data_IF_390417608347
#
_entry.id   IF_390417608347
#
_cell.length_a   1.000
_cell.length_b   1.000
_cell.length_c   1.000
_cell.angle_alpha   90.00
_cell.angle_beta   90.00
_cell.angle_gamma   90.00
#
_symmetry.space_group_name_H-M   'P 1'
#
loop_
_entity.id
_entity.type
_entity.pdbx_description
1 polymer ?
#
# COMPACT_ATOMS: atom_id res chain seq x y z
N UNK A 1 -15.93 -24.57 7.16
CA UNK A 1 -14.98 -24.72 5.96
C UNK A 1 -15.26 -23.95 5.00
N UNK A 2 -14.27 -22.97 4.37
CA UNK A 2 -14.55 -22.55 3.47
C UNK A 2 -14.33 -23.39 2.21
N UNK A 3 -15.44 -22.81 1.23
CA UNK A 3 -15.64 -23.72 0.32
C UNK A 3 -14.26 -23.37 -1.04
N UNK A 4 -14.05 -24.54 -1.85
CA UNK A 4 -13.50 -24.47 -2.73
C UNK A 4 -12.96 -23.46 -3.58
N UNK A 5 -14.44 -22.51 -4.01
CA UNK A 5 -14.46 -21.68 -4.77
C UNK A 5 -14.44 -20.32 -4.39
N UNK A 6 -14.20 -19.89 -3.46
CA UNK A 6 -13.79 -19.01 -2.03
C UNK A 6 -12.23 -18.75 -1.87
N UNK A 7 -11.39 -20.21 -1.01
CA UNK A 7 -10.28 -20.37 -0.88
C UNK A 7 -9.70 -21.38 -2.38
N UNK A 8 -9.13 -20.88 -3.17
CA UNK A 8 -8.91 -21.70 -4.54
C UNK A 8 -7.03 -21.71 -4.31
N UNK A 9 -7.12 -22.99 -4.58
CA UNK A 9 -5.63 -23.66 -4.55
C UNK A 9 -5.35 -24.27 -5.93
N UNK A 10 -4.32 -24.13 -6.22
CA UNK A 10 -3.44 -24.96 -7.27
C UNK A 10 -3.38 -26.11 -7.23
N UNK A 11 -3.03 -26.95 -8.24
CA UNK A 11 -3.01 -28.47 -8.20
C UNK A 11 -1.36 -28.73 -6.95
N UNK A 12 -0.32 -28.08 -6.64
CA UNK A 12 0.49 -27.93 -6.14
C UNK A 12 0.60 -27.60 -4.54
N UNK A 13 -1.09 -27.10 -4.35
CA UNK A 13 -1.03 -26.83 -3.24
C UNK A 13 -0.97 -25.22 -2.75
N UNK A 14 -0.13 -24.54 -3.75
CA UNK A 14 0.42 -22.98 -3.62
C UNK A 14 -1.23 -22.43 -3.61
N UNK A 15 -1.49 -21.46 -3.08
CA UNK A 15 -2.95 -20.79 -3.05
C UNK A 15 -3.14 -19.38 -4.39
N UNK A 16 -4.11 -19.07 -5.38
CA UNK A 16 -4.24 -19.38 -6.49
C UNK A 16 -3.70 -18.18 -7.43
N UNK A 17 -3.94 -16.96 -6.66
CA UNK A 17 -3.17 -15.91 -7.33
C UNK A 17 -1.51 -15.62 -7.07
N UNK A 18 -1.02 -15.65 -5.87
CA UNK A 18 0.45 -15.11 -5.58
C UNK A 18 1.21 -16.56 -5.87
N UNK A 19 0.52 -17.63 -5.47
CA UNK A 19 1.62 -18.98 -6.10
C UNK A 19 2.60 -19.30 -5.11
N UNK A 20 1.61 -19.14 -4.02
CA UNK A 20 2.40 -18.90 -2.29
C UNK A 20 1.85 -20.28 -1.73
N UNK A 21 3.00 -20.99 -1.14
CA UNK A 21 3.04 -21.47 0.32
C UNK A 21 3.01 -21.39 1.98
N UNK A 22 1.92 -21.59 2.92
CA UNK A 22 3.10 -20.79 4.21
C UNK A 22 3.97 -20.83 4.40
N UNK A 23 4.53 -21.51 4.54
CA UNK A 23 6.35 -21.75 4.79
C UNK A 23 7.30 -20.84 3.97
N UNK A 24 6.98 -20.34 2.61
CA UNK A 24 7.54 -19.62 1.58
C UNK A 24 7.18 -18.04 2.17
N UNK A 25 6.40 -17.85 3.19
CA UNK A 25 6.55 -16.17 3.57
C UNK A 25 6.79 -15.90 4.83
N UNK A 26 7.59 -14.69 4.64
CA UNK A 26 8.20 -14.15 6.10
C UNK A 26 6.85 -13.51 7.36
N UNK A 27 7.25 -13.30 8.42
CA UNK A 27 6.34 -12.17 9.22
C UNK A 27 6.21 -10.91 8.48
N UNK A 28 7.52 -10.23 7.88
CA UNK A 28 7.61 -9.41 7.65
C UNK A 28 7.60 -8.91 6.04
N UNK A 29 6.84 -8.24 5.50
CA UNK A 29 6.25 -8.43 4.24
C UNK A 29 6.40 -7.19 2.83
N UNK A 30 7.20 -6.96 2.45
CA UNK A 30 7.95 -5.46 1.36
C UNK A 30 6.79 -5.97 0.30
N UNK A 31 5.80 -4.72 -0.06
CA UNK A 31 4.99 -4.55 -1.24
C UNK A 31 5.79 -3.71 -2.41
N UNK A 32 6.03 -4.03 -3.38
CA UNK A 32 6.00 -3.11 -4.23
C UNK A 32 4.91 -3.27 -5.33
N UNK A 33 4.79 -2.00 -6.33
CA UNK A 33 3.82 -2.14 -7.21
C UNK A 33 4.24 -3.04 -8.66
N UNK A 34 5.62 -2.61 -8.80
CA UNK A 34 6.72 -3.09 -10.14
C UNK A 34 6.77 -4.46 -10.02
N UNK A 35 6.85 -5.69 -10.55
CA UNK A 35 7.62 -7.42 -10.16
C UNK A 35 8.92 -6.63 -10.73
N UNK A 36 9.20 -5.57 -11.35
CA UNK A 36 10.67 -5.52 -11.58
C UNK A 36 11.39 -4.90 -10.18
N UNK A 37 10.85 -4.26 -10.00
CA UNK A 37 11.31 -3.46 -8.45
C UNK A 37 11.67 -5.26 -7.32
N UNK A 38 10.78 -6.48 -7.67
CA UNK A 38 11.56 -7.11 -6.75
C UNK A 38 12.52 -7.47 -6.67
N UNK A 39 13.57 -8.05 -7.61
CA UNK A 39 14.94 -8.19 -7.76
C UNK A 39 15.75 -7.21 -7.66
N UNK A 40 15.34 -5.99 -6.98
CA UNK A 40 15.79 -4.46 -6.99
C UNK A 40 16.24 -4.56 -5.51
N UNK A 41 15.13 -4.86 -4.76
CA UNK A 41 14.83 -5.28 -3.40
C UNK A 41 16.10 -6.32 -2.80
N UNK A 42 15.69 -7.55 -3.52
CA UNK A 42 16.05 -8.76 -3.30
C UNK A 42 18.27 -8.85 -3.41
N UNK A 43 18.17 -8.06 -4.46
CA UNK A 43 19.39 -8.11 -4.60
C UNK A 43 20.39 -7.14 -3.75
N UNK A 44 19.79 -6.93 -2.53
CA UNK A 44 20.23 -6.54 -1.02
C UNK A 44 20.30 -7.66 0.00
N UNK A 45 19.65 -8.56 -0.69
CA UNK A 45 19.12 -10.21 0.48
C UNK A 45 20.59 -10.98 1.00
N UNK A 46 21.12 -11.01 1.79
CA UNK A 46 22.13 -11.88 2.59
C UNK A 46 21.91 -13.37 1.28
N UNK A 47 20.58 -13.59 1.31
CA UNK A 47 20.23 -14.92 0.69
C UNK A 47 18.63 -14.91 -0.18
N UNK A 48 18.91 -15.59 -1.06
CA UNK A 48 17.35 -15.88 -1.50
C UNK A 48 16.79 -17.10 -1.46
N UNK A 49 16.04 -17.65 -0.27
CA UNK A 49 15.71 -18.63 -0.32
C UNK A 49 14.66 -19.33 -1.33
N UNK A 50 13.36 -18.59 -1.50
CA UNK A 50 12.49 -18.80 -2.29
C UNK A 50 12.08 -17.50 -3.19
N UNK A 51 12.04 -18.28 -4.91
CA UNK A 51 11.48 -17.12 -5.79
C UNK A 51 10.30 -17.96 -6.46
N UNK A 52 9.08 -16.85 -6.96
CA UNK A 52 8.22 -17.80 -7.72
C UNK A 52 7.51 -16.14 -8.63
N UNK A 53 7.17 -16.19 -9.69
CA UNK A 53 6.19 -15.51 -10.35
C UNK A 53 5.49 -15.78 -10.97
N UNK A 54 4.23 -15.67 -10.85
CA UNK A 54 2.49 -15.64 -11.63
C UNK A 54 1.79 -13.84 -11.76
N UNK A 55 1.33 -14.09 -13.41
CA UNK A 55 1.43 -12.96 -13.70
C UNK A 55 2.02 -11.76 -13.44
N UNK A 56 1.58 -10.66 -12.32
CA UNK A 56 2.07 -9.14 -12.06
C UNK A 56 2.47 -9.59 -10.65
N UNK A 57 2.11 -10.67 -10.15
CA UNK A 57 2.55 -11.21 -8.63
C UNK A 57 4.60 -11.99 -8.55
N UNK A 58 5.14 -11.31 -8.47
CA UNK A 58 6.85 -12.23 -8.33
C UNK A 58 7.30 -11.59 -6.84
N UNK A 59 7.44 -13.12 -6.50
CA UNK A 59 8.10 -12.68 -4.94
C UNK A 59 9.36 -13.74 -4.83
N UNK A 60 10.01 -13.10 -4.45
CA UNK A 60 11.46 -13.59 -3.55
C UNK A 60 10.97 -13.00 -1.96
N UNK A 61 11.65 -14.40 -1.18
CA UNK A 61 12.01 -14.50 0.27
C UNK A 61 13.24 -15.02 0.35
N UNK A 62 13.66 -14.53 1.64
CA UNK A 62 15.24 -14.58 1.68
C UNK A 62 15.48 -13.65 2.62
N UNK A 63 16.98 -13.59 3.44
CA UNK A 63 16.99 -12.82 4.88
C UNK A 63 17.87 -11.69 4.24
N UNK A 64 17.95 -10.53 4.77
CA UNK A 64 18.89 -9.34 5.06
C UNK A 64 19.02 -8.58 6.51
N UNK A 65 20.53 -8.70 6.99
CA UNK A 65 20.97 -8.97 8.30
C UNK A 65 20.45 -9.34 9.10
N UNK A 66 20.43 -10.90 8.75
CA UNK A 66 19.54 -12.31 9.70
C UNK A 66 18.20 -11.88 9.83
N UNK A 67 17.32 -11.08 9.49
CA UNK A 67 15.75 -11.04 9.27
C UNK A 67 15.60 -11.49 8.23
N UNK A 68 14.65 -12.03 8.29
CA UNK A 68 13.91 -13.17 7.16
C UNK A 68 12.71 -12.24 6.80
N UNK A 69 13.11 -12.07 4.66
CA UNK A 69 11.88 -11.00 4.37
C UNK A 69 10.89 -11.46 3.33
N UNK A 70 10.01 -11.34 3.05
CA UNK A 70 9.52 -11.43 2.01
C UNK A 70 9.32 -10.10 0.89
N UNK A 71 10.08 -9.71 -0.47
CA UNK A 71 9.00 -9.24 -1.01
C UNK A 71 8.37 -9.68 -2.58
N UNK A 72 7.17 -8.97 -2.61
CA UNK A 72 6.07 -9.24 -3.20
C UNK A 72 5.56 -8.40 -4.49
N UNK A 73 5.66 -8.29 -5.73
CA UNK A 73 4.81 -7.23 -6.10
C UNK A 73 3.19 -7.28 -6.40
N UNK A 74 2.56 -6.32 -6.51
CA UNK A 74 0.94 -5.79 -6.32
C UNK A 74 0.55 -6.10 -8.15
N UNK A 75 0.90 -5.47 -8.19
CA UNK A 75 1.11 -5.01 -9.81
C UNK A 75 0.28 -3.06 -9.09
N UNK A 76 -0.98 -2.91 -9.89
CA UNK A 76 -1.59 -1.52 -9.69
C UNK A 76 -2.73 -1.56 -9.19
N UNK A 77 -3.25 -0.64 -8.50
CA UNK A 77 -4.46 -0.58 -7.77
C UNK A 77 -5.66 -1.62 -6.80
N UNK A 78 -6.24 -0.46 -6.09
CA UNK A 78 -7.33 -1.52 -4.71
C UNK A 78 -7.36 -2.93 -5.02
N UNK A 79 -8.11 -3.33 -6.57
CA UNK A 79 -8.28 -4.31 -6.61
C UNK A 79 -7.13 -5.85 -6.07
N UNK A 80 -6.25 -5.20 -6.93
CA UNK A 80 -5.03 -5.97 -7.26
C UNK A 80 -4.45 -6.27 -5.27
N UNK A 81 -4.34 -5.11 -4.75
CA UNK A 81 -4.60 -5.27 -3.04
C UNK A 81 -5.38 -6.08 -2.62
N UNK A 82 -6.67 -6.13 -2.55
CA UNK A 82 -7.63 -6.77 -2.19
C UNK A 82 -7.24 -8.68 -2.33
N UNK A 83 -6.80 -8.75 -3.77
CA UNK A 83 -6.27 -10.09 -3.84
C UNK A 83 -5.26 -10.82 -3.13
N UNK A 84 -3.71 -9.50 -2.76
CA UNK A 84 -2.50 -10.03 -2.41
C UNK A 84 -2.84 -10.05 -1.13
N UNK A 85 -3.38 -8.87 -0.23
CA UNK A 85 -3.51 -9.25 1.54
C UNK A 85 -4.28 -10.28 1.87
N UNK A 86 -5.84 -10.11 1.19
CA UNK A 86 -6.41 -11.55 1.42
C UNK A 86 -5.67 -12.74 1.31
N UNK A 87 -4.77 -12.98 0.09
CA UNK A 87 -4.16 -14.38 -0.21
C UNK A 87 -2.88 -14.42 1.09
N UNK A 88 -2.15 -13.11 1.39
CA UNK A 88 -1.03 -13.38 2.36
C UNK A 88 -1.83 -13.73 3.84
N UNK A 89 -3.50 -13.56 4.20
CA UNK A 89 -3.77 -13.56 5.29
C UNK A 89 -4.28 -14.78 5.51
N UNK A 90 -4.80 -15.67 4.49
CA UNK A 90 -4.62 -16.73 4.43
C UNK A 90 -3.93 -18.15 4.29
N UNK A 91 -2.46 -17.38 3.60
CA UNK A 91 -1.28 -18.26 4.19
C UNK A 91 -0.95 -18.75 5.75
N UNK A 92 -1.09 -17.23 6.52
CA UNK A 92 -0.48 -17.37 7.75
C UNK A 92 -1.89 -17.78 8.58
N UNK A 93 -3.11 -17.60 8.22
CA UNK A 93 -3.84 -17.49 9.44
C UNK A 93 -5.26 -18.68 8.56
N UNK A 94 -5.00 -19.18 7.79
CA UNK A 94 -5.85 -20.34 6.98
C UNK A 94 -4.82 -21.56 7.60
N UNK A 95 -5.52 -22.70 8.04
CA UNK A 95 -4.93 -24.32 7.63
C UNK A 95 -5.71 -24.63 6.24
N UNK A 96 -4.78 -24.61 5.12
CA UNK A 96 -5.34 -24.94 3.68
C UNK A 96 -5.76 -26.15 3.36
N UNK A 97 -5.24 -27.27 4.11
CA UNK A 97 -5.40 -28.69 3.90
C UNK A 97 -6.99 -28.95 4.61
N UNK A 98 -7.29 -28.19 5.90
CA UNK A 98 -8.66 -28.66 6.73
C UNK A 98 -9.68 -27.43 6.30
N UNK A 99 -8.97 -25.66 5.59
CA UNK A 99 -9.71 -24.73 5.14
C UNK A 99 -10.80 -24.37 6.17
N UNK A 100 -10.19 -24.15 7.13
CA UNK A 100 -10.39 -23.64 8.55
C UNK A 100 -9.64 -22.36 8.88
N UNK A 101 -9.89 -21.54 9.76
CA UNK A 101 -9.04 -19.97 10.12
C UNK A 101 -8.46 -21.47 11.61
N UNK A 102 -7.17 -20.00 12.16
CA UNK A 102 -6.30 -21.09 12.81
C UNK A 102 -7.01 -21.06 14.17
N UNK A 103 -6.64 -21.38 15.51
CA UNK A 103 -6.92 -20.77 16.68
C UNK A 103 -6.15 -19.85 17.10
N UNK A 104 -4.91 -19.82 16.49
CA UNK A 104 -4.37 -18.50 17.33
C UNK A 104 -3.87 -17.72 15.74
N UNK A 105 -3.73 -16.31 15.61
CA UNK A 105 -3.71 -15.77 14.59
C UNK A 105 -2.60 -15.01 14.24
N UNK A 106 -1.71 -15.13 12.99
CA UNK A 106 -0.88 -14.49 12.96
C UNK A 106 -0.57 -13.28 12.75
N UNK A 107 -0.33 -12.25 13.33
CA UNK A 107 0.09 -10.43 12.43
C UNK A 107 0.98 -10.47 11.92
N UNK A 108 1.03 -10.35 10.54
CA UNK A 108 1.96 -9.72 9.55
C UNK A 108 2.48 -8.21 9.77
N UNK A 109 3.95 -8.07 9.13
CA UNK A 109 4.26 -6.67 8.97
C UNK A 109 4.69 -5.88 8.00
N UNK A 110 3.86 -5.54 7.22
CA UNK A 110 3.22 -5.49 5.84
C UNK A 110 3.84 -3.75 5.48
N UNK A 111 4.90 -3.74 4.90
CA UNK A 111 5.42 -2.73 4.09
C UNK A 111 5.75 -1.94 2.91
N UNK A 112 4.84 -1.02 2.28
CA UNK A 112 5.00 -0.63 0.84
C UNK A 112 6.14 0.38 0.56
N UNK A 113 7.26 -0.08 -0.49
CA UNK A 113 8.06 0.70 -1.16
C UNK A 113 7.34 1.51 -2.32
N UNK A 114 6.72 2.03 -2.19
CA UNK A 114 5.65 2.57 -3.57
C UNK A 114 6.74 4.46 -4.04
N UNK A 115 6.21 4.75 -5.33
CA UNK A 115 6.46 5.48 -6.00
C UNK A 115 4.86 6.61 -6.08
N UNK A 116 5.04 7.55 -5.38
CA UNK A 116 3.79 9.21 -5.64
C UNK A 116 4.33 10.26 -6.55
N UNK A 117 3.11 11.31 -6.37
CA UNK A 117 3.19 12.77 -7.07
C UNK A 117 3.06 13.32 -5.45
N UNK A 118 3.88 14.73 -5.01
CA UNK A 118 3.25 15.47 -4.24
C UNK A 118 2.69 16.65 -4.34
N UNK A 119 1.42 16.43 -3.56
CA UNK A 119 0.65 17.56 -3.31
C UNK A 119 0.92 19.00 -2.90
N UNK A 120 2.18 19.07 -2.25
CA UNK A 120 2.64 19.88 -1.38
C UNK A 120 4.09 20.45 -1.98
N UNK A 121 3.79 21.62 -2.08
CA UNK A 121 5.17 22.31 -2.17
C UNK A 121 6.58 22.31 -1.76
N UNK A 122 6.15 22.15 -0.88
CA UNK A 122 7.30 21.83 0.66
C UNK A 122 8.07 20.55 0.23
N UNK A 123 7.28 19.54 -0.03
CA UNK A 123 7.72 18.15 -0.26
C UNK A 123 8.15 18.25 -1.79
N UNK A 124 9.70 18.16 -1.90
CA UNK A 124 10.18 18.36 -3.15
C UNK A 124 9.99 16.80 -3.92
N UNK A 125 10.33 16.74 -5.12
CA UNK A 125 10.51 15.54 -5.26
C UNK A 125 12.34 15.03 -4.86
N UNK A 126 12.35 13.56 -5.36
CA UNK A 126 13.67 13.00 -4.01
C UNK A 126 13.23 12.46 -2.89
N UNK A 127 12.03 13.89 -2.31
CA UNK A 127 11.78 13.03 -1.08
C UNK A 127 10.98 11.77 -0.57
N UNK A 128 10.88 11.76 0.66
CA UNK A 128 10.23 10.48 1.29
C UNK A 128 9.14 11.07 1.86
N UNK A 129 8.10 10.11 1.57
CA UNK A 129 6.79 10.31 2.34
C UNK A 129 6.28 8.91 3.25
N UNK A 130 6.31 9.20 4.44
CA UNK A 130 5.45 8.13 5.17
C UNK A 130 3.79 8.54 5.34
N UNK A 131 3.10 7.32 5.20
CA UNK A 131 1.89 8.02 4.70
C UNK A 131 0.91 7.63 6.48
N UNK A 132 0.65 8.26 7.12
CA UNK A 132 0.05 8.36 8.21
C UNK A 132 -1.30 7.95 8.06
N UNK A 133 -1.88 8.27 7.21
CA UNK A 133 -3.21 8.12 6.84
C UNK A 133 -3.37 7.77 5.47
N UNK A 134 -4.14 6.58 5.03
CA UNK A 134 -4.15 6.53 3.79
C UNK A 134 -6.20 6.72 3.53
N UNK A 135 -6.15 7.94 1.93
CA UNK A 135 -7.83 7.93 2.20
C UNK A 135 -8.09 7.31 0.73
N UNK A 136 -8.86 6.78 0.93
CA UNK A 136 -9.38 5.79 -0.41
C UNK A 136 -10.79 6.59 -1.37
N UNK A 137 -10.25 6.70 -2.18
CA UNK A 137 -11.52 7.17 -3.70
C UNK A 137 -12.20 6.10 -4.17
N UNK A 138 -12.00 4.93 -3.76
CA UNK A 138 -12.86 4.24 -4.57
C UNK A 138 -13.66 3.12 -3.77
N UNK A 139 -14.26 2.28 -3.95
CA UNK A 139 -15.66 1.77 -3.15
C UNK A 139 -14.92 0.36 -2.53
N UNK A 140 -13.90 -0.31 -2.89
CA UNK A 140 -13.82 -1.68 -2.76
C UNK A 140 -13.94 -2.06 -1.28
N UNK A 141 -13.25 -0.95 -0.16
CA UNK A 141 -13.08 -1.30 1.29
C UNK A 141 -14.68 -1.22 1.28
N UNK A 142 -15.87 -0.72 0.99
CA UNK A 142 -16.95 -0.51 1.22
C UNK A 142 -17.57 -2.00 1.31
N UNK A 143 -17.18 -2.90 0.72
CA UNK A 143 -17.35 -4.36 0.68
C UNK A 143 -17.15 -5.56 2.00
N UNK A 144 -16.35 -4.44 2.61
CA UNK A 144 -16.02 -5.33 4.06
C UNK A 144 -17.12 -5.27 4.86
N UNK A 145 -17.97 -6.07 5.74
CA UNK A 145 -18.53 -5.39 7.07
C UNK A 145 -18.14 -4.38 7.82
N UNK A 146 -17.24 -5.20 8.51
CA UNK A 146 -16.18 -4.39 9.59
C UNK A 146 -16.04 -2.90 9.34
N UNK A 147 -16.12 -2.78 7.78
CA UNK A 147 -15.12 -1.51 7.66
C UNK A 147 -15.34 -0.18 8.94
N UNK A 148 -16.57 0.03 9.03
CA UNK A 148 -16.84 1.33 10.03
C UNK A 148 -15.61 1.37 11.09
N UNK A 149 -15.74 -0.39 11.41
CA UNK A 149 -14.48 -0.15 12.59
C UNK A 149 -12.78 -0.16 12.90
N UNK A 150 -12.73 0.53 11.58
CA UNK A 150 -10.96 0.71 11.35
C UNK A 150 -11.28 2.28 10.74
N UNK A 151 -12.21 3.17 10.20
CA UNK A 151 -12.13 4.29 9.77
C UNK A 151 -12.04 5.76 10.26
N UNK A 152 -11.37 6.58 10.13
CA UNK A 152 -11.34 7.74 10.80
C UNK A 152 -12.82 8.79 10.49
N UNK A 153 -14.04 8.36 10.75
CA UNK A 153 -15.25 8.76 10.82
C UNK A 153 -15.13 10.33 10.58
N UNK A 154 -14.63 10.78 11.81
CA UNK A 154 -14.56 12.63 11.61
C UNK A 154 -13.62 12.95 10.56
N UNK A 155 -12.37 12.43 9.95
CA UNK A 155 -12.05 12.82 9.42
C UNK A 155 -12.48 13.00 7.56
N UNK A 156 -12.98 11.93 7.54
CA UNK A 156 -13.45 11.15 6.17
C UNK A 156 -15.01 12.51 6.53
N UNK A 157 -15.77 12.85 7.20
CA UNK A 157 -16.33 13.85 6.99
C UNK A 157 -16.12 14.92 6.77
N UNK A 158 -14.75 15.51 7.81
CA UNK A 158 -14.10 16.75 7.58
C UNK A 158 -13.58 17.16 6.14
N UNK A 159 -13.35 16.07 5.37
CA UNK A 159 -12.69 15.84 3.78
C UNK A 159 -14.21 15.82 3.17
N UNK A 160 -14.90 15.03 3.05
CA UNK A 160 -16.38 14.86 2.37
C UNK A 160 -16.78 16.64 2.27
N UNK A 161 -16.71 17.47 3.62
CA UNK A 161 -17.01 18.57 3.48
C UNK A 161 -16.34 19.63 2.81
N UNK A 162 -15.16 19.61 3.06
CA UNK A 162 -13.99 20.42 2.36
C UNK A 162 -13.94 20.52 0.95
N UNK A 163 -13.84 18.89 0.27
CA UNK A 163 -14.04 19.23 -0.98
C UNK A 163 -15.20 19.12 -2.20
N UNK A 164 -16.40 18.88 -1.08
CA UNK A 164 -17.77 19.25 -1.46
C UNK A 164 -18.12 18.17 -2.88
N UNK A 165 -17.66 16.82 -1.89
CA UNK A 165 -17.25 15.34 -2.56
C UNK A 165 -18.62 15.02 -3.31
N UNK A 166 -18.15 14.72 -5.07
CA UNK A 166 -19.12 14.08 -5.59
C UNK A 166 -19.71 12.41 -5.33
N UNK A 167 -20.98 12.04 -4.85
CA UNK A 167 -21.27 11.40 -4.36
C UNK A 167 -21.56 10.39 -5.21
N UNK A 168 -21.56 10.60 -6.41
CA UNK A 168 -20.91 9.30 -7.61
C UNK A 168 -19.86 9.00 -7.36
N UNK A 169 -18.85 9.73 -7.05
CA UNK A 169 -17.81 9.17 -7.12
C UNK A 169 -17.23 8.11 -5.86
N UNK A 170 -18.50 7.60 -4.59
CA UNK A 170 -18.44 6.62 -3.68
C UNK A 170 -18.09 7.49 -2.74
N UNK A 171 -18.56 7.01 -1.31
CA UNK A 171 -17.89 7.73 -0.36
C UNK A 171 -16.70 7.44 0.40
N UNK A 172 -15.75 8.52 0.00
CA UNK A 172 -14.14 8.20 0.35
C UNK A 172 -14.44 7.48 1.82
N UNK A 173 -13.04 7.11 2.53
CA UNK A 173 -12.76 6.57 3.39
C UNK A 173 -11.35 6.79 3.97
N UNK A 174 -10.66 6.75 5.01
CA UNK A 174 -9.76 7.14 5.70
C UNK A 174 -9.12 6.29 6.77
N UNK A 175 -8.03 6.35 6.38
CA UNK A 175 -7.28 4.62 7.97
C UNK A 175 -5.99 5.00 8.02
N UNK A 176 -6.02 5.33 9.52
CA UNK A 176 -4.59 5.41 9.97
C UNK A 176 -3.67 3.79 9.89
N UNK A 177 -2.38 4.28 9.67
CA UNK A 177 -1.28 3.18 9.32
C UNK A 177 -0.89 2.47 10.58
N UNK A 178 -0.26 1.68 10.84
CA UNK A 178 0.42 1.14 12.13
C UNK A 178 1.05 1.48 12.64
N UNK A 179 0.91 1.70 13.62
CA UNK A 179 1.58 2.60 14.88
C UNK A 179 3.18 1.82 15.05
N UNK A 180 2.93 0.93 15.55
CA UNK A 180 4.67 0.11 15.88
C UNK A 180 5.21 0.15 14.28
N UNK A 181 4.80 -0.10 13.24
CA UNK A 181 5.54 0.43 12.00
C UNK A 181 5.99 1.54 11.81
N UNK A 182 5.10 2.68 12.33
CA UNK A 182 5.09 3.25 11.71
C UNK A 182 6.74 4.45 12.79
N UNK A 183 6.40 3.80 14.33
CA UNK A 183 7.76 4.64 15.15
C UNK A 183 8.93 3.78 14.67
N UNK A 184 9.27 2.57 13.83
CA UNK A 184 10.20 2.29 13.77
C UNK A 184 10.58 3.10 12.46
N UNK A 185 9.68 3.25 11.38
CA UNK A 185 10.03 4.06 9.81
C UNK A 185 10.12 5.43 10.05
N UNK A 186 9.85 6.23 10.15
CA UNK A 186 9.65 7.83 10.47
C UNK A 186 10.91 8.12 11.47
N UNK A 187 11.76 9.19 9.73
CA UNK A 187 12.80 9.56 10.66
C UNK A 187 12.66 11.25 10.67
N UNK A 188 13.70 12.27 10.81
CA UNK A 188 13.72 13.09 10.62
C UNK A 188 13.86 13.45 8.83
N UNK A 189 14.23 12.28 8.38
CA UNK A 189 14.65 12.64 6.97
C UNK A 189 13.41 12.34 6.34
N UNK A 190 11.89 12.00 6.80
CA UNK A 190 10.98 11.17 6.09
C UNK A 190 9.54 12.47 6.22
N UNK A 191 9.17 12.90 5.11
CA UNK A 191 7.92 13.74 5.52
C UNK A 191 6.55 12.57 5.81
N UNK A 192 5.71 13.03 6.53
CA UNK A 192 4.88 12.51 7.66
C UNK A 192 3.06 13.58 6.72
N UNK A 193 1.84 12.47 6.37
CA UNK A 193 0.73 12.83 5.83
C UNK A 193 -0.01 12.07 5.29
N UNK A 194 -1.17 12.58 4.88
CA UNK A 194 -2.39 11.79 4.25
C UNK A 194 -1.75 11.47 3.19
N UNK A 195 -1.61 9.87 2.58
CA UNK A 195 -1.45 9.73 1.42
C UNK A 195 -3.26 9.41 0.56
N UNK A 196 -3.81 10.07 -0.54
CA UNK A 196 -4.90 9.52 -1.56
C UNK A 196 -4.56 8.94 -2.14
N UNK A 197 -5.37 7.77 -2.06
CA UNK A 197 -5.21 6.59 -2.99
C UNK A 197 -6.43 6.52 -4.12
N UNK A 198 -6.04 6.83 -5.46
CA UNK A 198 -7.14 6.60 -6.55
C UNK A 198 -7.40 5.83 -7.37
N UNK A 199 -8.67 5.27 -7.86
CA UNK A 199 -9.30 3.99 -8.24
C UNK A 199 -8.24 4.45 -9.79
N UNK A 200 -7.51 5.07 -10.35
CA UNK A 200 -7.32 5.48 -11.86
C UNK A 200 -6.07 6.43 -11.55
N UNK A 201 -5.21 6.63 -12.76
CA UNK A 201 -3.85 6.83 -12.66
C UNK A 201 -4.53 8.34 -13.22
N UNK A 202 -5.29 8.89 -14.17
CA UNK A 202 -5.45 10.16 -15.04
C UNK A 202 -6.73 10.55 -14.23
N UNK A 203 -7.65 10.43 -14.84
CA UNK A 203 -9.06 11.39 -13.99
C UNK A 203 -9.29 11.52 -12.96
N UNK A 204 -9.34 10.30 -12.16
CA UNK A 204 -9.21 10.07 -10.75
C UNK A 204 -8.00 10.65 -9.56
N UNK A 205 -7.39 11.05 -10.74
CA UNK A 205 -6.08 11.88 -9.92
C UNK A 205 -6.03 13.31 -10.46
N UNK A 206 -7.21 13.70 -11.31
CA UNK A 206 -7.43 15.07 -11.62
C UNK A 206 -6.30 15.15 -12.62
N UNK A 207 -5.93 14.34 -13.67
CA UNK A 207 -4.88 14.50 -14.91
C UNK A 207 -6.03 14.45 -16.23
N UNK A 208 -5.66 15.13 -16.59
CA UNK A 208 -6.26 15.72 -18.59
C UNK A 208 -5.25 15.40 -19.49
N UNK A 209 -6.09 14.52 -20.07
CA UNK A 209 -5.51 14.34 -21.60
C UNK A 209 -6.43 14.65 -22.72
N UNK A 210 -6.93 14.00 -22.72
CA UNK A 210 -7.85 14.02 -24.05
C UNK A 210 -9.52 14.32 -23.85
N UNK A 211 -10.13 13.47 -22.86
CA UNK A 211 -11.22 14.00 -21.84
C UNK A 211 -10.97 14.50 -20.70
N UNK A 212 -12.13 15.30 -20.64
CA UNK A 212 -12.16 16.72 -19.38
C UNK A 212 -12.26 16.06 -18.13
N UNK A 213 -11.72 16.12 -16.72
CA UNK A 213 -12.18 15.72 -15.64
C UNK A 213 -13.77 16.27 -14.87
N UNK A 214 -14.18 15.64 -14.38
CA UNK A 214 -15.75 16.02 -13.69
C UNK A 214 -15.18 16.63 -12.65
N UNK A 215 -14.06 17.04 -12.26
CA UNK A 215 -13.83 17.80 -11.07
C UNK A 215 -12.52 18.38 -11.34
N UNK A 216 -12.15 19.79 -11.89
CA UNK A 216 -10.62 20.22 -12.43
C UNK A 216 -10.30 20.74 -11.29
N UNK A 217 -10.84 21.19 -9.88
CA UNK A 217 -10.77 21.60 -8.66
C UNK A 217 -9.87 20.60 -7.69
N UNK A 218 -10.27 19.44 -8.11
CA UNK A 218 -10.00 18.62 -7.40
C UNK A 218 -8.21 18.51 -6.71
N UNK A 219 -7.48 18.70 -7.44
CA UNK A 219 -6.18 18.59 -6.64
C UNK A 219 -5.93 20.04 -5.73
N UNK A 220 -6.26 21.12 -6.42
CA UNK A 220 -6.39 22.43 -5.51
C UNK A 220 -7.45 21.91 -4.13
N UNK A 221 -8.41 21.04 -4.11
CA UNK A 221 -9.18 20.73 -2.84
C UNK A 221 -8.35 19.75 -2.07
N UNK A 222 -7.62 18.97 -3.09
CA UNK A 222 -6.64 18.09 -2.13
C UNK A 222 -5.46 18.23 -1.05
N UNK A 223 -5.11 19.64 -2.25
CA UNK A 223 -3.60 20.20 -1.70
C UNK A 223 -4.20 20.81 -0.43
N UNK A 224 -5.47 21.45 -0.59
CA UNK A 224 -5.84 22.66 1.14
C UNK A 224 -6.24 21.87 1.96
N UNK A 225 -6.35 20.42 2.04
CA UNK A 225 -7.11 19.54 2.87
C UNK A 225 -5.87 19.36 4.04
N UNK A 226 -6.48 19.98 5.27
CA UNK A 226 -5.72 19.67 6.70
C UNK A 226 -6.99 19.68 7.75
N UNK A 227 -6.88 18.24 8.65
CA UNK A 227 -7.92 18.15 10.03
C UNK A 227 -6.96 17.70 11.03
N UNK A 228 -7.06 18.73 12.09
CA UNK A 228 -6.46 18.59 13.42
C UNK A 228 -4.77 18.60 13.19
N UNK A 229 -3.93 19.14 11.89
CA UNK A 229 -2.73 18.87 11.30
C UNK A 229 -2.19 18.05 10.50
N UNK A 230 -2.93 17.03 10.67
CA UNK A 230 -2.70 16.41 9.36
C UNK A 230 -3.36 16.68 7.55
N UNK A 231 -2.57 16.62 7.07
CA UNK A 231 -2.85 17.29 5.75
C UNK A 231 -2.70 16.43 4.56
N UNK A 232 -2.99 16.35 3.24
CA UNK A 232 -2.62 15.83 2.05
C UNK A 232 -1.68 15.75 1.58
N UNK A 233 -0.59 15.06 1.40
CA UNK A 233 0.67 14.59 1.08
C UNK A 233 1.03 14.54 -0.10
N UNK A 234 0.50 13.41 -0.92
CA UNK A 234 0.54 13.09 -2.26
C UNK A 234 -0.27 11.96 -2.76
N UNK A 235 -0.44 11.29 -3.69
CA UNK A 235 -1.66 10.90 -4.36
C UNK A 235 -0.42 9.58 -5.13
N UNK A 236 -1.14 8.01 -4.80
CA UNK A 236 -1.06 7.02 -5.51
C UNK A 236 -1.56 6.46 -5.52
N UNK A 237 -1.99 4.99 -5.84
CA UNK A 237 -3.44 3.83 -6.21
C UNK A 237 -3.31 2.37 -4.92
N UNK A 238 -2.76 2.76 -3.95
CA UNK A 238 -2.99 1.30 -3.02
C UNK A 238 -2.95 1.64 -1.39
N UNK A 239 -2.21 2.59 -1.03
CA UNK A 239 -2.19 2.44 0.30
C UNK A 239 -3.38 2.30 1.24
N UNK A 240 -4.54 3.03 0.93
CA UNK A 240 -5.49 3.24 1.67
C UNK A 240 -6.12 1.68 1.31
N UNK A 241 -6.26 1.12 0.91
CA UNK A 241 -6.84 -0.82 0.66
C UNK A 241 -5.97 -1.58 1.63
N UNK A 242 -4.25 -1.13 1.61
CA UNK A 242 -3.38 -1.70 2.18
C UNK A 242 -3.48 -1.81 3.33
N UNK A 243 -3.80 -0.35 4.20
CA UNK A 243 -4.62 -0.35 4.95
C UNK A 243 -5.65 -0.89 6.04
N UNK A 244 -6.76 -0.83 5.26
CA UNK A 244 -7.82 -1.09 5.62
C UNK A 244 -7.95 -2.82 5.82
N UNK A 245 -7.59 -3.24 4.65
CA UNK A 245 -7.52 -4.62 4.84
C UNK A 245 -6.50 -5.55 5.88
N UNK A 246 -5.40 -4.85 5.69
CA UNK A 246 -4.43 -5.03 7.19
C UNK A 246 -4.95 -4.70 8.22
N UNK A 247 -5.56 -3.83 8.68
CA UNK A 247 -6.22 -3.65 10.02
C UNK A 247 -7.47 -3.99 9.99
N UNK A 248 -8.41 -4.80 9.55
CA UNK A 248 -9.45 -5.79 9.48
C UNK A 248 -8.64 -7.20 9.90
N UNK A 249 -8.07 -7.28 9.24
CA UNK A 249 -7.34 -8.85 9.43
C UNK A 249 -6.19 -8.97 10.79
N UNK A 250 -6.48 -7.72 11.22
CA UNK A 250 -4.68 -7.97 12.25
C UNK A 250 -3.37 -7.53 12.14
N UNK A 251 -3.08 -7.23 10.79
CA UNK A 251 -1.92 -6.97 10.75
C UNK A 251 -1.52 -5.31 10.42
N UNK A 252 -0.11 -5.31 10.83
CA UNK A 252 0.27 -4.07 10.81
C UNK A 252 0.74 -3.48 9.34
N UNK A 253 0.21 -2.20 8.87
CA UNK A 253 0.83 -2.20 7.80
C UNK A 253 1.45 -0.37 8.00
N UNK A 254 2.38 -0.24 6.95
CA UNK A 254 3.00 0.94 6.54
C UNK A 254 3.08 1.36 5.19
N UNK A 255 3.62 2.73 4.60
CA UNK A 255 3.25 3.05 3.38
C UNK A 255 4.62 3.69 3.44
N UNK A 256 5.73 3.68 2.45
CA UNK A 256 6.89 4.41 2.17
C UNK A 256 6.93 4.85 0.65
N UNK A 257 6.70 6.34 0.48
CA UNK A 257 6.65 6.31 -0.73
C UNK A 257 7.94 7.22 -1.49
N UNK A 258 8.50 7.30 -2.33
CA UNK A 258 9.69 8.22 -2.87
C UNK A 258 8.62 9.55 -3.79
N UNK A 259 8.69 10.37 -3.52
CA UNK A 259 8.44 11.63 -4.51
C UNK A 259 8.99 11.37 -5.67
N UNK A 260 8.62 11.29 -7.20
CA UNK A 260 8.99 11.43 -8.08
C UNK A 260 8.29 12.68 -8.87
N UNK A 261 7.24 13.10 -8.95
CA UNK A 261 6.68 14.34 -9.25
C UNK A 261 5.86 15.33 -7.97
N UNK A 262 5.75 16.81 -8.22
CA UNK A 262 5.58 17.44 -7.25
C UNK A 262 4.64 18.28 -8.19
N UNK A 263 3.44 18.32 -8.07
CA UNK A 263 2.56 19.08 -8.45
C UNK A 263 2.51 19.93 -9.02
N UNK A 264 2.15 20.98 -7.61
CA UNK A 264 2.13 22.21 -7.35
C UNK A 264 3.39 23.13 -8.34
N UNK A 265 4.76 22.77 -8.16
CA UNK A 265 6.04 23.29 -8.76
C UNK A 265 6.28 22.74 -9.98
N UNK A 266 5.50 22.22 -10.76
CA UNK A 266 5.42 20.96 -11.70
C UNK A 266 6.97 20.61 -12.35
N UNK A 267 7.54 19.88 -10.75
CA UNK A 267 8.57 19.08 -11.41
C UNK A 267 8.20 17.82 -11.51
N UNK A 268 9.40 17.14 -11.78
CA UNK A 268 9.52 15.27 -12.28
C UNK A 268 11.19 15.35 -11.89
N UNK A 269 11.42 14.28 -10.84
CA UNK A 269 12.93 13.87 -10.49
C UNK A 269 13.87 13.16 -12.03
N UNK A 270 15.10 13.66 -12.10
CA UNK A 270 15.51 13.47 -12.88
C UNK A 270 16.06 12.39 -12.79
N UNK A 271 16.45 10.78 -11.95
CA UNK A 271 16.57 9.60 -11.68
C UNK A 271 15.66 8.97 -10.98
N UNK A 272 14.10 8.53 -11.71
CA UNK A 272 13.47 7.69 -10.94
C UNK A 272 13.98 6.57 -10.39
N UNK A 273 15.19 5.78 -11.08
CA UNK A 273 15.39 4.46 -10.34
C UNK A 273 16.46 4.59 -9.53
N UNK A 274 17.35 5.78 -9.08
CA UNK A 274 17.82 6.32 -7.87
C UNK A 274 17.15 6.62 -6.79
N UNK A 275 16.01 7.35 -7.24
CA UNK A 275 15.38 7.47 -5.99
C UNK A 275 14.74 6.33 -5.15
N UNK A 276 14.38 5.46 -6.24
CA UNK A 276 13.55 3.79 -5.66
C UNK A 276 14.36 3.14 -4.73
N UNK A 277 16.07 3.42 -5.99
CA UNK A 277 16.99 2.27 -5.05
C UNK A 277 17.15 3.04 -3.46
N UNK A 278 17.16 4.62 -3.31
CA UNK A 278 17.48 5.58 -2.24
C UNK A 278 16.38 4.87 -1.04
N UNK A 279 15.22 4.55 -1.79
CA UNK A 279 14.04 4.65 -0.71
C UNK A 279 14.26 2.76 -0.26
N UNK A 280 14.35 2.15 -1.34
CA UNK A 280 14.50 0.68 -0.78
C UNK A 280 15.87 0.14 -0.02
N UNK A 281 16.95 0.61 -0.07
CA UNK A 281 18.05 1.23 1.56
C UNK A 281 17.73 1.81 2.35
N UNK A 282 16.89 2.74 2.37
CA UNK A 282 16.28 3.06 3.42
C UNK A 282 15.52 2.50 4.56
N UNK A 283 14.63 1.56 3.57
CA UNK A 283 13.27 0.50 4.19
C UNK A 283 14.22 0.12 4.80
N UNK A 284 14.77 -1.12 4.04
CA UNK A 284 15.79 -2.13 4.60
C UNK A 284 16.37 -2.13 5.67
N UNK A 285 17.08 -0.96 5.98
CA UNK A 285 18.19 -0.45 7.20
C UNK A 285 17.17 -0.20 8.16
N UNK A 286 15.92 0.61 8.00
CA UNK A 286 15.16 0.64 8.98
C UNK A 286 14.05 -0.60 9.69
N UNK A 287 14.12 -1.46 8.68
CA UNK A 287 13.52 -3.14 8.95
C UNK A 287 14.57 -3.56 9.70
N UNK A 288 15.41 -3.46 9.37
CA UNK A 288 17.02 -4.40 10.24
C UNK A 288 17.49 -3.72 11.53
N UNK A 289 16.34 -3.03 12.10
CA UNK A 289 16.81 -2.63 13.35
C UNK A 289 15.92 -3.34 14.55
#
# INVERSE_FOLDING_TARGET
MIKESELILNPDGSIYHINLRPEQVADTIILVGDPNRVPRVSAYFDNIEFSTQKREFCTHTGSYKGKRLTVISTGIGPDNIDIVINELDALVNIDLHTRQPKEQLTSLNIVRFGTSGSLQADIPVDSFVLSSHGLGMDNMFHSYKDSPKVREIAMEEAFIAHTSWNPLKGRPYIIACGQELKKRLLTDKVFEGITGTAPGFYGPQGRVLRLPVQDPDLNDKLHSFNHNGHRMTNLEMETSAIYGLSKLLGHQAVSLNAIIANSPTGTFTKDTKKVVEDLIVYGLEQLAK
#
